data_IF_349575354302
#
_entry.id   IF_349575354302
#
_cell.length_a   1.000
_cell.length_b   1.000
_cell.length_c   1.000
_cell.angle_alpha   90.00
_cell.angle_beta   90.00
_cell.angle_gamma   90.00
#
_symmetry.space_group_name_H-M   'P 1'
#
loop_
_entity.id
_entity.type
_entity.pdbx_description
1 polymer ?
#
# COMPACT_ATOMS: atom_id res chain seq x y z
N UNK A 1 21.58 -11.99 17.57
CA UNK A 1 22.29 -11.28 18.48
C UNK A 1 21.47 -11.16 19.27
N UNK A 2 22.29 -11.74 20.75
CA UNK A 2 21.20 -11.89 22.11
C UNK A 2 20.63 -10.61 22.15
N UNK A 3 21.17 -9.61 22.29
CA UNK A 3 20.58 -8.74 22.87
C UNK A 3 19.33 -8.08 21.59
N UNK A 4 19.20 -8.61 20.67
CA UNK A 4 17.98 -8.05 20.27
C UNK A 4 16.96 -9.64 20.15
N UNK A 5 17.20 -10.69 20.76
CA UNK A 5 16.21 -11.45 21.05
C UNK A 5 15.57 -11.29 21.96
N UNK A 6 16.71 -10.64 23.50
CA UNK A 6 15.85 -10.17 24.62
C UNK A 6 15.11 -8.92 24.06
N UNK A 7 15.09 -7.96 23.35
CA UNK A 7 14.30 -6.93 23.30
C UNK A 7 13.24 -7.84 22.44
N UNK A 8 12.69 -8.45 21.63
CA UNK A 8 12.00 -9.18 21.42
C UNK A 8 11.04 -10.05 22.34
N UNK A 9 11.75 -10.48 23.35
CA UNK A 9 11.20 -10.94 24.61
C UNK A 9 10.54 -10.05 25.82
N UNK A 10 11.35 -8.79 25.84
CA UNK A 10 10.58 -7.96 26.74
C UNK A 10 9.97 -6.77 25.63
N UNK A 11 9.55 -7.15 24.74
CA UNK A 11 8.53 -6.31 24.14
C UNK A 11 7.38 -7.47 24.53
N UNK A 12 7.42 -8.45 23.68
CA UNK A 12 6.44 -9.33 24.73
C UNK A 12 5.82 -9.40 26.12
N UNK A 13 6.97 -9.45 26.89
CA UNK A 13 6.22 -9.61 28.55
C UNK A 13 5.70 -7.93 28.40
N UNK A 14 6.33 -6.90 28.15
CA UNK A 14 5.86 -5.44 28.51
C UNK A 14 4.14 -5.20 27.47
N UNK A 15 3.84 -6.07 26.90
CA UNK A 15 2.73 -5.55 25.71
C UNK A 15 1.90 -7.40 25.84
N UNK A 16 1.10 -7.10 26.46
CA UNK A 16 0.14 -8.69 26.35
C UNK A 16 -0.79 -8.63 25.39
N UNK A 17 -0.72 -7.91 24.27
CA UNK A 17 -1.56 -7.54 23.15
C UNK A 17 -0.91 -7.76 21.75
N UNK A 18 0.69 -7.64 21.77
CA UNK A 18 1.12 -8.11 20.93
C UNK A 18 1.26 -9.25 20.67
N UNK A 19 0.77 -9.97 19.24
CA UNK A 19 0.90 -11.59 19.20
C UNK A 19 1.67 -12.28 18.15
N UNK A 20 2.17 -11.34 17.50
CA UNK A 20 2.79 -11.63 16.45
C UNK A 20 3.79 -10.08 16.35
N UNK A 21 5.27 -10.40 15.74
CA UNK A 21 6.39 -8.93 16.00
C UNK A 21 7.22 -9.83 14.17
N UNK A 22 7.17 -8.90 13.36
CA UNK A 22 7.97 -9.45 12.26
C UNK A 22 9.08 -8.26 11.96
N UNK A 23 10.28 -8.86 11.29
CA UNK A 23 11.11 -7.84 10.85
C UNK A 23 10.10 -6.61 9.72
N UNK A 24 10.38 -5.26 9.41
CA UNK A 24 10.19 -4.55 8.62
C UNK A 24 9.93 -5.38 7.47
N UNK A 25 9.42 -5.01 6.14
CA UNK A 25 9.49 -5.12 4.91
C UNK A 25 10.56 -4.45 4.29
N UNK A 26 10.99 -5.25 3.30
CA UNK A 26 12.13 -4.81 2.69
C UNK A 26 11.66 -3.56 1.81
N UNK A 27 12.56 -2.44 1.78
CA UNK A 27 11.99 -0.58 1.20
C UNK A 27 11.40 -1.17 -0.23
N UNK A 28 11.49 -1.76 -1.03
CA UNK A 28 10.80 -1.87 -2.32
C UNK A 28 9.84 -2.75 -1.90
N UNK A 29 9.37 -3.14 -1.22
CA UNK A 29 8.10 -3.74 -0.85
C UNK A 29 7.14 -2.96 -0.17
N UNK A 30 8.22 -2.13 0.59
CA UNK A 30 7.18 -0.94 1.50
C UNK A 30 6.56 0.31 -0.14
N UNK A 31 7.10 0.54 -0.42
CA UNK A 31 6.69 1.00 -1.67
C UNK A 31 5.87 0.54 -2.96
N UNK A 32 5.95 -0.65 -2.84
CA UNK A 32 5.04 -1.37 -3.47
C UNK A 32 3.80 -1.83 -2.76
N UNK A 33 3.60 -2.01 -1.73
CA UNK A 33 2.52 -1.95 -1.18
C UNK A 33 1.75 -1.09 -0.98
N UNK A 34 1.96 0.22 -1.57
CA UNK A 34 1.23 1.41 -1.36
C UNK A 34 0.14 1.16 -2.64
N UNK A 35 0.57 0.46 -3.39
CA UNK A 35 -0.16 0.30 -4.62
C UNK A 35 -0.94 -1.00 -5.03
N UNK A 36 -0.70 -1.75 -3.93
CA UNK A 36 -1.97 -2.88 -3.71
C UNK A 36 -0.21 -4.24 -3.85
N UNK A 37 0.58 -4.01 -4.83
CA UNK A 37 1.87 -4.78 -4.44
C UNK A 37 2.16 -5.42 -3.98
N UNK A 38 1.99 -4.96 -2.73
CA UNK A 38 2.46 -6.20 -1.66
C UNK A 38 1.76 -7.23 -1.68
N UNK A 39 0.90 -7.75 -2.06
CA UNK A 39 0.19 -8.96 -2.46
C UNK A 39 0.74 -9.73 -3.57
N UNK A 40 1.31 -9.04 -4.27
CA UNK A 40 2.35 -10.25 -5.70
C UNK A 40 1.26 -11.06 -5.89
N UNK A 41 -0.24 -11.04 -5.51
CA UNK A 41 -1.10 -11.87 -6.37
C UNK A 41 -1.62 -13.01 -5.64
N UNK A 42 -1.15 -12.79 -3.99
CA UNK A 42 -1.42 -14.17 -3.42
C UNK A 42 -2.89 -13.73 -2.43
N UNK A 43 -3.53 -12.54 -2.91
CA UNK A 43 -5.01 -11.82 -2.22
C UNK A 43 -5.76 -12.96 -2.10
N UNK A 44 -5.96 -13.54 -3.39
CA UNK A 44 -7.38 -14.64 -3.37
C UNK A 44 -6.83 -15.68 -2.62
N UNK A 45 -6.19 -16.50 -2.78
CA UNK A 45 -5.80 -17.19 -1.63
C UNK A 45 -5.46 -16.87 -0.14
N UNK A 46 -5.01 -15.74 0.16
CA UNK A 46 -5.10 -15.31 1.64
C UNK A 46 -6.49 -15.44 1.55
N UNK A 47 -7.20 -14.40 0.83
CA UNK A 47 -8.82 -14.30 1.39
C UNK A 47 -9.57 -15.96 1.63
N UNK A 48 -8.98 -16.92 0.60
CA UNK A 48 -9.66 -18.24 0.94
C UNK A 48 -9.15 -19.02 2.21
N UNK A 49 -8.05 -18.43 2.54
CA UNK A 49 -7.19 -18.85 4.29
C UNK A 49 -8.09 -18.66 5.14
N UNK A 50 -8.26 -17.04 4.82
CA UNK A 50 -9.05 -16.84 5.97
C UNK A 50 -10.77 -17.24 6.27
N UNK A 51 -11.35 -17.51 5.25
CA UNK A 51 -12.53 -18.38 5.24
C UNK A 51 -12.28 -19.44 5.41
N UNK A 52 -11.59 -20.57 5.00
CA UNK A 52 -11.19 -21.67 5.43
C UNK A 52 -10.80 -22.17 7.22
N UNK A 53 -10.17 -21.18 7.89
CA UNK A 53 -10.08 -20.85 8.92
C UNK A 53 -11.25 -20.39 9.81
N UNK A 54 -11.95 -19.84 9.35
CA UNK A 54 -13.00 -18.74 9.86
C UNK A 54 -12.79 -17.75 10.82
N UNK A 55 -11.57 -17.03 9.89
CA UNK A 55 -10.56 -16.07 10.35
C UNK A 55 -12.41 -14.74 10.85
N UNK A 56 -12.11 -13.94 12.17
CA UNK A 56 -12.92 -12.50 12.14
C UNK A 56 -11.64 -11.98 12.29
N UNK A 57 -11.77 -11.50 10.78
CA UNK A 57 -10.40 -10.22 10.23
C UNK A 57 -10.88 -9.42 9.02
N UNK A 58 -10.45 -7.98 8.74
CA UNK A 58 -10.59 -7.59 8.24
C UNK A 58 -9.65 -7.23 6.95
N UNK A 59 -9.85 -8.77 5.94
CA UNK A 59 -8.52 -8.51 4.71
C UNK A 59 -8.90 -7.47 3.72
N UNK A 60 -8.25 -6.63 3.31
CA UNK A 60 -7.77 -5.56 2.36
C UNK A 60 -7.46 -5.89 1.15
N UNK A 61 -8.03 -5.98 0.08
CA UNK A 61 -7.14 -5.46 -1.05
C UNK A 61 -5.80 -4.52 -1.16
N UNK A 62 -6.39 -3.48 -0.70
CA UNK A 62 -5.55 -2.07 -0.79
C UNK A 62 -4.57 -2.47 0.04
N UNK A 63 -4.54 -3.06 1.02
CA UNK A 63 -3.45 -2.64 2.56
C UNK A 63 -3.21 -4.37 2.71
N UNK A 64 -2.07 -4.48 1.95
CA UNK A 64 -1.29 -5.99 2.50
C UNK A 64 -1.11 -6.08 3.58
N UNK A 65 -0.62 -7.65 3.91
CA UNK A 65 -0.83 -8.10 5.37
C UNK A 65 0.68 -7.43 5.74
N UNK A 66 1.32 -7.59 7.00
CA UNK A 66 2.87 -7.25 7.59
C UNK A 66 3.18 -8.48 7.45
N UNK A 67 4.84 -8.79 7.62
CA UNK A 67 5.61 -9.98 7.79
C UNK A 67 5.29 -10.38 6.79
N UNK A 68 6.17 -10.22 5.52
CA UNK A 68 6.99 -10.96 4.15
C UNK A 68 7.91 -11.76 4.78
N UNK A 69 7.94 -12.95 4.23
CA UNK A 69 9.19 -14.02 3.97
C UNK A 69 9.29 -14.99 5.36
N UNK A 70 7.72 -14.93 6.10
CA UNK A 70 7.45 -16.10 6.84
C UNK A 70 8.29 -15.74 8.14
N UNK A 71 9.36 -14.99 8.43
CA UNK A 71 10.54 -14.79 9.69
C UNK A 71 9.45 -13.52 10.86
N UNK A 72 9.02 -14.42 11.93
CA UNK A 72 8.24 -13.91 12.55
C UNK A 72 8.34 -14.69 14.05
N UNK A 73 8.73 -14.11 15.20
CA UNK A 73 7.85 -14.01 16.53
C UNK A 73 6.46 -13.81 16.82
N UNK A 74 6.25 -15.00 17.59
CA UNK A 74 4.66 -15.07 17.36
C UNK A 74 4.24 -15.61 19.43
N UNK A 75 2.99 -15.28 19.91
CA UNK A 75 2.54 -16.09 21.34
C UNK A 75 1.74 -17.58 20.31
N UNK A 76 2.34 -18.52 20.88
CA UNK A 76 1.40 -19.91 20.39
C UNK A 76 0.32 -19.48 20.18
N UNK A 77 -0.52 -18.75 21.18
CA UNK A 77 -2.04 -18.80 21.61
C UNK A 77 -2.47 -18.01 20.19
N UNK A 78 -1.52 -16.63 20.25
CA UNK A 78 -2.07 -15.97 18.55
C UNK A 78 -2.15 -16.39 17.31
N UNK A 79 -1.54 -17.93 17.24
CA UNK A 79 -1.42 -18.29 16.15
C UNK A 79 -1.82 -19.69 15.83
N UNK A 80 -2.88 -19.98 17.23
CA UNK A 80 -3.62 -21.52 17.34
C UNK A 80 -4.29 -21.95 16.35
N UNK A 81 -5.34 -21.08 15.56
CA UNK A 81 -6.21 -22.03 14.67
C UNK A 81 -5.68 -22.41 13.66
N UNK A 82 -4.59 -21.74 13.14
CA UNK A 82 -3.30 -21.73 11.75
C UNK A 82 -3.01 -23.26 11.80
N UNK A 83 -2.20 -23.56 13.53
CA UNK A 83 -1.40 -24.56 13.72
C UNK A 83 -2.46 -25.70 14.02
N UNK A 84 -3.57 -25.17 14.69
CA UNK A 84 -4.30 -26.58 15.25
C UNK A 84 -5.28 -27.01 13.63
N UNK A 85 -5.38 -26.77 12.49
CA UNK A 85 -6.06 -26.77 11.26
C UNK A 85 -5.52 -27.78 11.08
N UNK A 86 -6.11 -28.92 10.54
CA UNK A 86 -5.62 -30.44 9.82
C UNK A 86 -5.18 -30.03 8.58
N UNK A 87 -4.02 -29.59 8.37
CA UNK A 87 -3.47 -29.34 7.21
C UNK A 87 -2.80 -30.66 6.61
N UNK A 88 -3.30 -31.63 5.59
CA UNK A 88 -2.59 -32.51 4.92
C UNK A 88 -1.62 -31.89 3.84
N UNK A 89 -0.04 -32.99 3.62
CA UNK A 89 0.62 -32.78 2.55
C UNK A 89 0.49 -32.47 1.18
N UNK A 90 -0.78 -33.31 0.54
CA UNK A 90 -1.39 -32.52 -0.25
C UNK A 90 -1.98 -31.19 -0.73
N UNK A 91 -2.15 -30.63 0.55
CA UNK A 91 -2.86 -29.33 0.20
C UNK A 91 -1.62 -28.46 -0.26
N UNK A 92 -0.31 -28.84 -0.35
CA UNK A 92 0.97 -28.39 -0.90
C UNK A 92 1.00 -28.49 -1.85
N UNK A 93 0.57 -28.78 -3.17
CA UNK A 93 1.21 -29.19 -4.19
C UNK A 93 2.35 -27.88 -4.90
N UNK A 94 3.79 -29.07 -4.93
CA UNK A 94 4.83 -28.33 -5.58
C UNK A 94 4.50 -28.07 -6.98
N UNK A 95 3.81 -29.00 -7.52
CA UNK A 95 3.69 -28.31 -9.57
C UNK A 95 3.29 -26.80 -9.41
N UNK A 96 2.69 -26.54 -7.99
CA UNK A 96 2.36 -24.72 -8.62
C UNK A 96 3.37 -23.81 -7.74
N UNK A 97 4.23 -24.25 -7.61
CA UNK A 97 5.43 -23.52 -7.02
C UNK A 97 5.46 -22.23 -7.39
N UNK A 98 4.96 -21.98 -8.82
CA UNK A 98 5.30 -20.76 -10.08
C UNK A 98 4.33 -19.63 -9.53
N UNK A 99 3.31 -20.18 -9.21
CA UNK A 99 1.42 -19.81 -8.98
C UNK A 99 1.27 -18.58 -7.96
N UNK A 100 0.91 -17.46 -7.75
CA UNK A 100 1.26 -16.31 -6.72
C UNK A 100 -0.24 -17.17 -6.07
N UNK A 101 -0.89 -17.75 -6.27
CA UNK A 101 -2.29 -18.46 -6.07
C UNK A 101 -2.02 -19.79 -5.26
N UNK A 102 -0.33 -20.11 -5.25
CA UNK A 102 -0.03 -21.25 -4.16
C UNK A 102 -0.30 -21.39 -2.33
N UNK A 103 -0.58 -22.55 -1.94
CA UNK A 103 -1.25 -22.19 -0.27
C UNK A 103 0.31 -21.40 0.53
N UNK A 104 1.22 -21.91 -0.04
CA UNK A 104 2.38 -21.06 0.98
C UNK A 104 2.18 -19.93 1.01
N UNK A 105 2.04 -19.15 -0.02
CA UNK A 105 1.63 -18.05 0.08
C UNK A 105 0.83 -17.05 0.61
N UNK A 106 -0.56 -17.80 0.62
CA UNK A 106 -1.69 -17.76 1.27
C UNK A 106 -1.49 -17.74 2.44
N UNK A 107 -0.46 -18.53 2.96
CA UNK A 107 -0.08 -18.78 4.67
C UNK A 107 0.59 -17.96 5.04
N UNK A 108 1.85 -17.83 4.44
CA UNK A 108 3.06 -16.26 4.62
C UNK A 108 2.09 -15.13 4.65
N UNK A 109 1.52 -15.02 4.03
CA UNK A 109 0.49 -13.99 4.05
C UNK A 109 -0.62 -13.57 5.35
N UNK A 110 -0.77 -14.79 5.73
CA UNK A 110 -2.13 -15.04 6.54
C UNK A 110 -1.86 -14.71 8.01
N UNK A 111 -0.36 -14.94 8.80
CA UNK A 111 -0.41 -14.83 10.23
C UNK A 111 -0.58 -13.59 10.92
N UNK A 112 -1.02 -12.17 10.77
CA UNK A 112 -1.67 -10.94 10.88
C UNK A 112 -2.64 -11.49 11.30
N UNK A 113 -3.30 -11.65 10.09
CA UNK A 113 -4.86 -12.07 10.55
C UNK A 113 -5.51 -13.02 11.65
N UNK A 114 -4.57 -13.64 11.56
CA UNK A 114 -4.80 -15.14 12.54
C UNK A 114 -4.78 -14.81 14.32
N UNK A 115 -3.85 -13.83 14.90
CA UNK A 115 -3.20 -12.91 15.61
C UNK A 115 -4.41 -12.02 15.38
N UNK A 116 -4.94 -11.27 14.23
CA UNK A 116 -5.85 -10.41 14.77
C UNK A 116 -7.68 -11.18 15.09
N UNK A 117 -7.39 -12.26 14.43
CA UNK A 117 -9.27 -13.54 15.16
C UNK A 117 -8.82 -13.81 16.25
N UNK A 118 -7.45 -13.77 17.06
CA UNK A 118 -7.56 -14.32 18.18
C UNK A 118 -7.51 -12.82 19.01
N UNK A 119 -7.69 -11.86 18.79
CA UNK A 119 -7.40 -10.35 19.57
C UNK A 119 -6.19 -9.68 19.69
N UNK A 120 -5.15 -10.29 19.25
CA UNK A 120 -3.61 -9.47 19.30
C UNK A 120 -3.39 -8.73 18.17
N UNK A 121 -2.24 -7.85 18.40
CA UNK A 121 -2.05 -7.06 17.43
C UNK A 121 -0.80 -7.52 16.98
N UNK A 122 -0.30 -6.93 15.77
CA UNK A 122 0.92 -7.50 14.60
C UNK A 122 1.76 -6.26 14.95
N UNK A 123 2.89 -5.77 15.16
CA UNK A 123 4.22 -5.61 15.19
C UNK A 123 5.14 -5.58 14.51
N UNK A 124 6.01 -4.40 14.17
CA UNK A 124 7.25 -4.69 13.44
C UNK A 124 8.60 -4.39 14.71
N UNK A 125 9.57 -4.80 14.53
CA UNK A 125 10.51 -4.83 15.17
C UNK A 125 11.86 -4.97 14.63
N UNK A 126 12.57 -4.36 14.67
CA UNK A 126 14.42 -4.22 13.95
C UNK A 126 15.09 -3.58 15.08
N UNK A 127 16.64 -4.60 14.45
CA UNK A 127 17.76 -3.75 15.18
C UNK A 127 17.98 -2.50 15.16
N UNK A 128 18.60 -1.47 16.17
CA UNK A 128 18.60 -0.18 15.87
C UNK A 128 19.80 0.20 14.58
N UNK A 129 20.85 -0.87 14.53
CA UNK A 129 21.40 -0.49 13.19
C UNK A 129 20.85 -0.84 12.07
N UNK A 130 20.02 -1.94 12.07
CA UNK A 130 18.87 -1.70 10.55
C UNK A 130 18.17 -0.60 10.58
N UNK A 131 17.43 0.08 11.80
CA UNK A 131 16.68 1.42 11.57
C UNK A 131 17.70 2.50 11.20
N UNK A 132 18.80 2.53 11.53
CA UNK A 132 19.73 3.20 10.81
C UNK A 132 20.22 3.36 9.86
N UNK A 133 20.42 2.18 9.41
CA UNK A 133 20.42 2.06 7.44
C UNK A 133 18.98 2.21 7.26
N UNK A 134 18.00 1.54 7.34
CA UNK A 134 16.87 1.91 6.53
C UNK A 134 16.24 3.58 6.71
N UNK A 135 16.68 4.07 7.66
CA UNK A 135 16.40 5.58 7.54
C UNK A 135 17.47 6.59 6.21
N UNK A 136 18.86 5.82 6.11
CA UNK A 136 19.18 6.22 5.49
C UNK A 136 18.61 6.35 4.10
N UNK A 137 18.52 4.81 3.76
CA UNK A 137 18.06 4.34 2.38
C UNK A 137 16.84 5.17 2.13
N UNK A 138 15.63 5.10 2.89
CA UNK A 138 14.77 5.89 2.94
C UNK A 138 14.94 7.56 2.48
N UNK A 139 15.78 8.20 2.96
CA UNK A 139 16.00 9.63 2.82
C UNK A 139 16.99 9.48 1.04
N UNK A 140 17.70 8.46 1.20
CA UNK A 140 18.41 8.39 -0.42
C UNK A 140 17.14 8.57 -1.33
N UNK A 141 16.50 7.41 -1.43
CA UNK A 141 15.31 6.94 -2.44
C UNK A 141 14.52 8.09 -2.36
N UNK A 142 14.08 8.62 -1.11
CA UNK A 142 13.11 10.22 -1.14
C UNK A 142 13.89 11.34 -1.87
N UNK A 143 14.98 11.53 -1.76
CA UNK A 143 16.37 12.24 -2.63
C UNK A 143 15.78 11.82 -3.85
N UNK A 144 16.19 10.93 -4.06
CA UNK A 144 15.87 10.64 -6.00
C UNK A 144 14.75 10.62 -6.63
N UNK A 145 13.49 10.31 -5.92
CA UNK A 145 11.93 10.88 -6.35
C UNK A 145 12.25 12.09 -6.66
N UNK A 146 12.43 12.76 -5.13
CA UNK A 146 12.42 14.73 -5.79
C UNK A 146 13.55 14.41 -6.84
N UNK A 147 14.57 14.31 -7.20
CA UNK A 147 15.56 14.24 -7.96
C UNK A 147 14.86 14.37 -9.26
N UNK A 148 13.98 13.28 -9.35
CA UNK A 148 13.58 13.05 -10.74
C UNK A 148 12.51 14.22 -10.91
N UNK A 149 11.52 14.60 -9.48
CA UNK A 149 10.31 15.05 -9.86
C UNK A 149 11.53 16.42 -10.34
N UNK A 150 12.58 17.39 -9.98
CA UNK A 150 13.11 18.02 -10.47
C UNK A 150 13.70 18.28 -12.07
N UNK A 151 14.24 17.01 -12.66
CA UNK A 151 13.82 17.29 -13.91
C UNK A 151 12.76 17.53 -14.79
N UNK A 152 11.47 17.60 -14.05
CA UNK A 152 10.13 18.03 -14.99
C UNK A 152 9.71 19.21 -14.08
N UNK A 153 9.92 19.56 -12.41
CA UNK A 153 9.77 20.62 -11.95
C UNK A 153 11.06 21.49 -10.94
N UNK A 154 11.54 22.42 -11.26
CA UNK A 154 12.25 23.27 -10.44
C UNK A 154 11.84 23.53 -8.86
N UNK A 155 12.36 23.37 -7.98
CA UNK A 155 12.35 23.82 -6.83
C UNK A 155 11.16 24.24 -6.37
N UNK A 156 10.02 24.30 -5.51
CA UNK A 156 9.43 25.22 -5.29
C UNK A 156 10.68 25.93 -3.90
N UNK A 157 10.70 26.90 -4.83
CA UNK A 157 11.18 28.37 -3.86
C UNK A 157 9.68 28.62 -3.27
N UNK A 158 9.91 29.34 -1.89
CA UNK A 158 8.87 29.77 -0.94
C UNK A 158 7.64 30.33 -2.12
N UNK A 159 8.30 31.36 -3.08
CA UNK A 159 7.61 32.06 -4.04
C UNK A 159 7.42 31.17 -5.22
N UNK A 160 8.01 29.78 -5.53
CA UNK A 160 6.94 29.27 -6.49
C UNK A 160 6.04 28.79 -5.60
N UNK A 161 6.45 28.00 -4.52
CA UNK A 161 4.82 27.47 -3.69
C UNK A 161 3.37 28.12 -2.89
N UNK A 162 4.13 29.74 -3.24
CA UNK A 162 3.09 30.70 -2.81
C UNK A 162 2.12 31.05 -4.36
N UNK A 163 2.98 31.05 -5.19
CA UNK A 163 2.60 30.89 -6.53
C UNK A 163 1.64 29.61 -6.95
N UNK A 164 2.20 28.72 -6.92
CA UNK A 164 1.18 27.43 -6.73
C UNK A 164 -0.54 27.47 -5.81
N UNK A 165 -0.07 27.82 -4.33
CA UNK A 165 -1.15 27.78 -3.81
C UNK A 165 -1.79 29.08 -4.55
N UNK A 166 -2.01 30.84 -4.37
CA UNK A 166 -2.67 31.65 -5.67
C UNK A 166 -3.39 30.86 -7.14
N UNK A 167 -2.41 30.33 -7.41
CA UNK A 167 -3.13 29.82 -8.85
C UNK A 167 -4.34 28.47 -9.02
N UNK A 168 -3.86 27.71 -7.45
CA UNK A 168 -4.90 26.89 -6.85
C UNK A 168 -5.96 27.53 -6.32
N UNK A 169 -6.06 28.48 -5.69
CA UNK A 169 -7.17 29.27 -4.96
C UNK A 169 -8.01 30.46 -6.31
N UNK A 170 -7.06 30.36 -7.17
CA UNK A 170 -7.74 30.91 -8.72
C UNK A 170 -8.67 30.10 -9.31
N UNK A 171 -8.17 28.53 -9.43
CA UNK A 171 -8.87 27.83 -9.76
C UNK A 171 -10.31 27.25 -9.35
N UNK A 172 -9.91 26.96 -7.59
CA UNK A 172 -11.11 26.96 -7.10
C UNK A 172 -11.71 27.66 -6.94
N UNK A 173 -12.01 29.11 -6.93
CA UNK A 173 -12.86 30.33 -7.44
C UNK A 173 -13.01 30.31 -8.62
N UNK A 174 -12.69 30.03 -9.93
CA UNK A 174 -13.53 29.83 -10.74
C UNK A 174 -13.90 28.30 -11.29
N UNK A 175 -13.75 27.74 -10.58
CA UNK A 175 -14.35 26.21 -10.74
C UNK A 175 -16.13 26.10 -9.93
N UNK A 176 -16.25 27.05 -8.76
CA UNK A 176 -17.27 27.36 -8.47
C UNK A 176 -18.77 26.91 -8.91
N UNK A 177 -19.34 26.21 -8.56
CA UNK A 177 -20.60 26.25 -9.00
C UNK A 177 -20.54 25.53 -10.66
N UNK A 178 -19.50 24.95 -11.23
CA UNK A 178 -19.30 25.07 -12.76
C UNK A 178 -18.38 23.48 -12.69
N UNK A 179 -18.89 22.83 -14.42
CA UNK A 179 -18.34 21.59 -14.58
C UNK A 179 -16.67 22.03 -14.94
N UNK A 180 -15.95 20.75 -13.98
CA UNK A 180 -14.81 21.46 -14.57
C UNK A 180 -14.16 19.67 -15.20
N UNK A 181 -13.35 19.84 -16.33
CA UNK A 181 -12.77 19.12 -17.13
C UNK A 181 -11.24 19.09 -17.25
N UNK A 182 -10.15 18.21 -17.15
CA UNK A 182 -9.13 18.16 -17.04
C UNK A 182 -8.46 18.04 -18.33
N UNK A 183 -7.59 18.67 -18.71
CA UNK A 183 -6.86 18.48 -20.39
C UNK A 183 -5.94 18.03 -19.79
N UNK A 184 -5.88 16.60 -20.63
CA UNK A 184 -4.73 15.48 -20.32
C UNK A 184 -4.81 14.39 -19.30
N UNK A 185 -4.72 13.42 -20.17
CA UNK A 185 -4.67 12.00 -18.34
C UNK A 185 -3.58 11.43 -18.21
N UNK A 186 -1.96 11.84 -18.57
CA UNK A 186 -0.91 11.48 -18.29
C UNK A 186 -0.82 12.23 -16.74
N UNK A 187 0.32 12.01 -16.01
CA UNK A 187 1.35 12.03 -14.35
C UNK A 187 -0.06 12.96 -14.27
N UNK A 188 0.52 14.45 -14.71
CA UNK A 188 0.35 15.98 -14.54
C UNK A 188 -1.51 16.09 -14.77
N UNK A 189 -2.23 15.06 -15.34
CA UNK A 189 -3.18 15.46 -15.30
C UNK A 189 -4.34 14.90 -14.15
N UNK A 190 -3.60 13.44 -13.75
CA UNK A 190 -3.92 12.79 -12.30
C UNK A 190 -3.51 13.42 -10.97
N UNK A 191 -1.90 14.15 -10.97
CA UNK A 191 -1.72 15.06 -9.94
C UNK A 191 -2.98 16.40 -9.94
N UNK A 192 -2.96 16.76 -10.94
CA UNK A 192 -3.93 18.09 -10.77
C UNK A 192 -5.42 17.27 -10.32
N UNK A 193 -6.34 16.24 -10.85
CA UNK A 193 -7.44 15.39 -10.09
C UNK A 193 -6.78 15.44 -8.71
N UNK A 194 -5.93 14.35 -8.49
CA UNK A 194 -5.41 14.35 -6.73
C UNK A 194 -6.03 15.82 -5.78
N UNK A 195 -5.43 16.55 -6.31
CA UNK A 195 -5.37 17.86 -5.45
C UNK A 195 -6.71 18.09 -5.78
N UNK A 196 -7.42 18.71 -6.98
CA UNK A 196 -8.98 19.17 -7.01
C UNK A 196 -10.18 18.22 -6.01
N UNK A 197 -9.64 17.13 -5.80
CA UNK A 197 -10.30 15.76 -5.08
C UNK A 197 -10.14 16.12 -3.45
N UNK A 198 -9.22 16.43 -3.42
CA UNK A 198 -8.53 16.87 -1.86
C UNK A 198 -9.29 18.01 -1.32
N UNK A 199 -9.50 18.95 -2.44
CA UNK A 199 -10.55 20.15 -2.00
C UNK A 199 -12.35 20.21 -2.30
N UNK A 200 -12.55 18.76 -2.33
CA UNK A 200 -14.09 18.63 -2.96
C UNK A 200 -14.59 19.15 -3.79
N UNK A 201 -13.55 19.12 -5.31
CA UNK A 201 -14.13 19.49 -6.48
C UNK A 201 -13.83 17.72 -6.86
N UNK A 202 -14.81 17.35 -7.83
CA UNK A 202 -15.30 15.88 -8.72
C UNK A 202 -14.99 16.87 -10.34
N UNK A 203 -13.99 16.39 -11.20
CA UNK A 203 -14.20 16.71 -12.08
C UNK A 203 -14.95 16.24 -13.07
N UNK A 204 -15.20 16.12 -14.14
CA UNK A 204 -16.09 15.42 -14.82
C UNK A 204 -15.81 14.23 -15.39
N UNK A 205 -14.90 14.86 -16.37
CA UNK A 205 -13.92 13.85 -17.11
C UNK A 205 -12.30 14.35 -17.42
N UNK A 206 -11.34 13.63 -17.80
CA UNK A 206 -10.23 14.22 -18.81
C UNK A 206 -10.39 14.27 -20.00
N UNK A 207 -9.80 15.34 -20.85
CA UNK A 207 -10.06 15.77 -22.23
C UNK A 207 -8.58 15.04 -22.73
N UNK A 208 -8.51 14.29 -24.01
CA UNK A 208 -7.50 14.34 -24.83
C UNK A 208 -7.62 14.70 -25.87
N UNK A 209 -6.23 14.61 -26.72
CA UNK A 209 -6.34 14.59 -28.04
C UNK A 209 -6.23 13.47 -29.28
N UNK A 210 -5.36 12.83 -28.46
CA UNK A 210 -5.33 11.08 -28.72
C UNK A 210 -6.06 10.02 -28.32
N UNK A 211 -6.13 8.77 -28.11
CA UNK A 211 -6.64 7.81 -27.56
C UNK A 211 -5.87 7.35 -26.96
N UNK A 212 -6.77 7.29 -25.29
CA UNK A 212 -6.13 6.83 -24.01
C UNK A 212 -7.02 5.46 -23.30
N UNK A 213 -6.56 5.16 -22.54
CA UNK A 213 -7.72 4.20 -21.34
C UNK A 213 -9.06 5.10 -21.63
N UNK A 214 -10.55 4.12 -21.44
CA UNK A 214 -11.70 4.55 -20.98
C UNK A 214 -11.71 5.64 -19.76
N UNK A 215 -11.08 4.91 -18.86
CA UNK A 215 -11.21 5.64 -17.08
C UNK A 215 -9.52 5.96 -16.92
N UNK A 216 -9.12 6.41 -16.35
CA UNK A 216 -7.98 6.91 -15.32
C UNK A 216 -8.56 7.43 -14.20
N UNK A 217 -7.75 6.64 -13.42
CA UNK A 217 -8.53 7.26 -11.71
C UNK A 217 -9.80 7.12 -11.17
N UNK A 218 -10.43 5.79 -11.18
CA UNK A 218 -11.71 6.30 -11.99
C UNK A 218 -12.97 7.13 -12.54
N UNK A 219 -11.82 8.18 -12.75
CA UNK A 219 -12.62 9.32 -13.99
C UNK A 219 -12.28 9.31 -15.24
N UNK A 220 -13.75 9.29 -15.91
CA UNK A 220 -13.49 9.21 -17.30
C UNK A 220 -12.75 9.55 -18.48
N UNK A 221 -12.20 9.37 -19.25
CA UNK A 221 -11.16 10.10 -20.40
C UNK A 221 -11.90 9.97 -22.13
N UNK A 222 -11.95 10.99 -22.28
CA UNK A 222 -12.75 11.43 -23.62
C UNK A 222 -11.69 12.73 -24.52
N UNK A 223 -12.11 12.24 -25.79
CA UNK A 223 -11.29 13.05 -26.87
C UNK A 223 -12.34 14.09 -27.02
N UNK A 224 -11.35 15.42 -26.87
CA UNK A 224 -11.70 16.43 -27.10
C UNK A 224 -12.62 16.75 -28.07
N UNK A 225 -11.93 16.28 -29.30
CA UNK A 225 -13.32 16.42 -30.79
C UNK A 225 -14.30 16.00 -29.88
N UNK A 226 -14.60 15.00 -29.59
CA UNK A 226 -16.07 14.59 -29.24
C UNK A 226 -16.70 15.42 -28.29
N UNK A 227 -16.25 16.65 -27.62
CA UNK A 227 -16.72 17.52 -26.60
C UNK A 227 -17.44 18.58 -27.03
N UNK A 228 -18.86 18.41 -26.83
CA UNK A 228 -19.56 19.45 -27.56
C UNK A 228 -19.89 20.36 -26.10
N UNK A 229 -19.87 22.04 -26.26
CA UNK A 229 -20.45 22.66 -25.15
C UNK A 229 -22.02 22.68 -25.05
N UNK A 230 -21.76 21.86 -24.11
CA UNK A 230 -23.42 21.66 -23.41
C UNK A 230 -23.56 23.03 -22.21
#
# INVERSE_FOLDING_TARGET
>A
DETHIQQILDIFESNANIGVLTPPDPIGEYFCSWYGMGWHGSYDITKKITEKLKLNCNISKDIPPLGLGTALWFRTTALEKLFKYPWIINDFDDSRLSDANYLSYGIERVFAYVAQDAGYDTGEVMTLEYAKMQTLIVKRETMEIYKRMYEFYPFPTVESAKKVQENMDRVLKASKGKKVYLYGAGLMGRFCLANLRRQGIEPVAFLVTDGGDKFVDSLRVERIENWKND
#
